data_IF_405304826873
#
_entry.id   IF_405304826873
#
_cell.length_a   1.000
_cell.length_b   1.000
_cell.length_c   1.000
_cell.angle_alpha   90.00
_cell.angle_beta   90.00
_cell.angle_gamma   90.00
#
_symmetry.space_group_name_H-M   'P 1'
#
loop_
_entity.id
_entity.type
_entity.pdbx_description
1 polymer ?
#
# COMPACT_ATOMS: atom_id res chain seq x y z
N UNK A 1 -16.16 -7.83 26.91
CA UNK A 1 -15.30 -7.12 26.92
C UNK A 1 -14.95 -6.45 25.50
N UNK A 2 -15.41 -5.30 25.13
CA UNK A 2 -15.92 -4.68 24.06
C UNK A 2 -14.48 -5.08 22.99
N UNK A 3 -13.18 -4.09 23.56
CA UNK A 3 -12.30 -4.74 22.90
C UNK A 3 -11.60 -5.99 21.84
N UNK A 4 -12.02 -6.83 22.51
CA UNK A 4 -12.03 -8.35 21.94
C UNK A 4 -11.65 -8.70 20.78
N UNK A 5 -12.77 -7.59 19.70
CA UNK A 5 -12.95 -7.93 18.64
C UNK A 5 -12.21 -6.88 17.85
N UNK A 6 -11.90 -5.95 18.25
CA UNK A 6 -10.43 -4.78 17.84
C UNK A 6 -9.34 -6.19 17.70
N UNK A 7 -8.66 -6.41 18.94
CA UNK A 7 -7.91 -7.53 19.01
C UNK A 7 -7.70 -8.58 18.04
N UNK A 8 -8.92 -9.00 17.76
CA UNK A 8 -9.14 -10.33 17.06
C UNK A 8 -8.87 -9.62 15.48
N UNK A 9 -9.81 -8.90 15.09
CA UNK A 9 -9.75 -8.29 13.55
C UNK A 9 -8.51 -7.84 12.85
N UNK A 10 -7.92 -6.86 14.57
CA UNK A 10 -6.22 -5.98 14.00
C UNK A 10 -5.42 -7.61 13.48
N UNK A 11 -5.59 -8.62 14.30
CA UNK A 11 -4.26 -9.61 14.30
C UNK A 11 -4.60 -10.55 12.67
N UNK A 12 -6.18 -10.72 12.63
CA UNK A 12 -6.15 -11.13 10.94
C UNK A 12 -6.40 -10.32 10.33
N UNK A 13 -6.05 -9.10 10.31
CA UNK A 13 -6.31 -7.83 8.96
C UNK A 13 -4.56 -7.51 8.98
N UNK A 14 -4.02 -7.99 9.89
CA UNK A 14 -2.08 -7.70 10.14
C UNK A 14 -1.42 -9.22 8.98
N UNK A 15 -2.54 -10.20 9.11
CA UNK A 15 -1.76 -11.15 8.59
C UNK A 15 -2.12 -11.28 6.98
N UNK A 16 -3.03 -10.58 6.73
CA UNK A 16 -3.31 -10.53 5.63
C UNK A 16 -2.97 -9.42 4.46
N UNK A 17 -2.59 -7.91 5.36
CA UNK A 17 -1.75 -6.92 5.05
C UNK A 17 0.00 -7.15 4.69
N UNK A 18 0.33 -8.20 6.00
CA UNK A 18 1.99 -8.00 5.84
C UNK A 18 1.93 -9.34 4.94
N UNK A 19 1.04 -10.37 4.57
CA UNK A 19 1.25 -11.13 3.80
C UNK A 19 1.35 -10.41 1.88
N UNK A 20 1.10 -9.04 1.84
CA UNK A 20 1.66 -8.15 0.76
C UNK A 20 3.05 -8.25 0.19
N UNK A 21 4.20 -7.96 1.92
CA UNK A 21 5.52 -8.35 1.46
C UNK A 21 5.86 -9.20 0.68
N UNK A 22 5.58 -10.52 0.99
CA UNK A 22 6.11 -11.34 0.14
C UNK A 22 5.56 -11.51 -1.46
N UNK A 23 4.33 -10.69 -1.54
CA UNK A 23 4.16 -10.71 -3.17
C UNK A 23 5.17 -9.35 -3.53
N UNK A 24 5.17 -8.35 -2.84
CA UNK A 24 5.71 -7.45 -3.54
C UNK A 24 7.71 -7.97 -3.75
N UNK A 25 8.49 -8.73 -3.34
CA UNK A 25 9.08 -9.69 -3.52
C UNK A 25 9.04 -10.58 -4.88
N UNK A 26 8.08 -10.72 -4.88
CA UNK A 26 8.24 -11.66 -6.47
C UNK A 26 7.43 -10.47 -7.46
N UNK A 27 7.44 -9.20 -7.22
CA UNK A 27 7.46 -8.16 -8.50
C UNK A 27 8.76 -7.57 -7.93
N UNK A 28 9.48 -7.58 -7.25
CA UNK A 28 10.89 -6.76 -7.50
C UNK A 28 11.84 -7.93 -8.50
N UNK A 29 11.38 -8.99 -8.70
CA UNK A 29 11.87 -9.83 -10.30
C UNK A 29 11.51 -9.63 -11.18
N UNK A 30 10.29 -9.20 -11.53
CA UNK A 30 9.61 -8.57 -12.63
C UNK A 30 10.40 -7.02 -12.95
N UNK A 31 11.03 -5.90 -11.62
CA UNK A 31 11.13 -5.03 -12.02
C UNK A 31 12.49 -5.25 -12.00
N UNK A 32 13.46 -6.09 -11.79
CA UNK A 32 14.82 -6.20 -11.98
C UNK A 32 14.78 -7.04 -13.71
N UNK A 33 14.07 -7.76 -13.86
CA UNK A 33 13.90 -7.85 -15.18
C UNK A 33 13.69 -7.21 -16.04
N UNK A 34 12.95 -6.04 -16.08
CA UNK A 34 12.44 -4.53 -16.64
C UNK A 34 13.49 -4.01 -16.82
N UNK A 35 14.47 -3.32 -15.61
CA UNK A 35 15.73 -2.42 -15.43
C UNK A 35 16.38 -3.34 -15.93
N UNK A 36 16.78 -4.48 -16.25
CA UNK A 36 18.13 -5.05 -17.15
C UNK A 36 17.55 -4.84 -18.64
N UNK A 37 16.41 -4.87 -19.19
CA UNK A 37 15.92 -4.94 -20.44
C UNK A 37 15.97 -3.30 -20.72
N UNK A 38 16.07 -2.22 -19.70
CA UNK A 38 16.42 -0.57 -19.84
C UNK A 38 17.47 -0.41 -19.72
N UNK A 39 18.16 -1.45 -19.46
CA UNK A 39 19.85 -1.08 -19.02
C UNK A 39 20.46 -1.55 -20.60
N UNK A 40 20.01 -2.29 -20.95
CA UNK A 40 20.42 -2.58 -22.12
C UNK A 40 20.15 -2.12 -23.52
N UNK A 41 19.09 -1.58 -23.23
CA UNK A 41 18.67 -0.68 -24.54
C UNK A 41 19.14 0.57 -24.66
N UNK A 42 19.39 1.30 -23.32
CA UNK A 42 19.80 2.80 -23.19
C UNK A 42 21.08 2.73 -23.40
N UNK A 43 22.26 1.64 -22.90
CA UNK A 43 23.53 1.54 -23.36
C UNK A 43 23.56 1.25 -24.78
N UNK A 44 22.85 0.77 -25.37
CA UNK A 44 22.95 0.70 -27.00
C UNK A 44 22.88 2.19 -27.81
N UNK A 45 21.86 2.67 -26.93
CA UNK A 45 21.45 4.08 -27.82
C UNK A 45 22.81 5.49 -27.27
N UNK A 46 23.36 5.17 -26.17
CA UNK A 46 24.29 5.68 -25.24
C UNK A 46 25.77 5.40 -26.26
N UNK A 47 26.11 4.26 -26.76
CA UNK A 47 27.24 4.01 -27.73
C UNK A 47 26.80 4.53 -29.31
N UNK A 48 25.75 4.60 -29.71
CA UNK A 48 25.15 5.61 -30.96
C UNK A 48 25.48 7.02 -30.61
N UNK A 49 25.50 7.34 -29.68
CA UNK A 49 25.52 9.06 -29.42
C UNK A 49 26.83 9.21 -29.60
N UNK A 50 27.62 8.36 -29.07
CA UNK A 50 29.43 8.81 -28.08
C UNK A 50 29.95 8.44 -29.87
N UNK A 51 29.36 7.82 -30.72
CA UNK A 51 29.96 7.52 -31.93
C UNK A 51 30.10 8.77 -32.31
N UNK A 52 30.99 9.07 -33.51
CA UNK A 52 30.94 9.96 -34.58
C UNK A 52 30.17 10.10 -35.89
N UNK A 53 29.81 8.76 -36.07
CA UNK A 53 29.24 8.31 -36.95
C UNK A 53 27.36 7.31 -36.89
N UNK A 54 26.65 7.52 -37.09
CA UNK A 54 25.57 6.25 -36.46
C UNK A 54 25.57 5.16 -37.22
N UNK A 55 26.77 4.29 -36.80
CA UNK A 55 26.63 2.82 -37.29
C UNK A 55 26.61 1.99 -36.17
N UNK A 56 26.13 1.04 -36.35
CA UNK A 56 25.71 -0.43 -35.80
C UNK A 56 27.32 -0.96 -34.42
N UNK A 57 27.05 -0.66 -33.53
CA UNK A 57 28.52 -0.83 -32.39
C UNK A 57 28.83 -2.48 -32.67
N UNK A 58 28.06 -3.37 -33.38
CA UNK A 58 28.51 -4.57 -33.44
C UNK A 58 28.78 -4.90 -34.80
N UNK A 59 28.19 -4.66 -36.15
CA UNK A 59 28.67 -4.46 -36.94
C UNK A 59 29.38 -3.45 -37.83
N UNK A 60 29.95 -2.58 -37.40
CA UNK A 60 30.39 -1.43 -37.75
C UNK A 60 29.54 -0.75 -39.20
N UNK A 61 28.25 -0.72 -39.63
CA UNK A 61 27.45 -0.86 -40.98
C UNK A 61 26.74 0.65 -40.23
N UNK A 62 26.53 1.78 -41.40
CA UNK A 62 25.87 2.62 -41.47
C UNK A 62 24.07 2.19 -40.95
N UNK A 63 23.86 2.81 -40.18
CA UNK A 63 22.10 2.39 -39.63
C UNK A 63 20.98 3.46 -40.06
N UNK A 64 20.38 2.82 -40.71
CA UNK A 64 19.00 3.40 -41.42
C UNK A 64 18.32 3.99 -40.41
N UNK A 65 17.74 5.44 -40.98
CA UNK A 65 16.32 5.65 -40.24
C UNK A 65 15.62 4.99 -39.61
N UNK A 66 15.05 4.01 -40.50
CA UNK A 66 14.01 2.90 -40.18
C UNK A 66 14.73 1.81 -38.56
N UNK A 67 15.96 1.72 -38.69
CA UNK A 67 16.33 0.72 -37.52
C UNK A 67 16.92 2.18 -36.24
N UNK A 68 16.85 2.92 -36.39
CA UNK A 68 17.43 4.12 -35.41
C UNK A 68 16.14 4.34 -34.86
N UNK A 69 15.10 4.55 -35.72
CA UNK A 69 13.59 5.01 -34.98
C UNK A 69 12.96 3.41 -34.68
N UNK A 70 13.43 2.08 -34.86
CA UNK A 70 13.25 1.10 -33.93
C UNK A 70 14.34 0.92 -32.64
N UNK A 71 15.02 1.29 -32.51
CA UNK A 71 15.99 1.46 -31.58
C UNK A 71 15.19 2.86 -30.18
N UNK A 72 15.35 3.46 -30.94
CA UNK A 72 14.46 4.85 -30.07
C UNK A 72 13.33 3.97 -29.49
N UNK A 73 11.99 3.54 -30.49
CA UNK A 73 10.84 3.49 -29.77
C UNK A 73 11.31 2.02 -29.12
N UNK A 74 12.37 1.21 -28.90
CA UNK A 74 12.24 -0.18 -27.65
C UNK A 74 12.93 0.41 -26.75
N UNK A 75 13.40 1.76 -26.40
CA UNK A 75 14.27 2.28 -25.56
C UNK A 75 13.43 2.98 -24.53
N UNK A 76 12.02 3.52 -25.63
CA UNK A 76 10.94 4.11 -25.07
C UNK A 76 9.69 3.03 -24.25
N UNK A 77 9.69 2.19 -24.98
CA UNK A 77 8.94 1.07 -24.38
C UNK A 77 9.67 0.40 -23.47
N UNK A 78 10.75 -0.01 -23.42
CA UNK A 78 11.30 -0.55 -21.79
C UNK A 78 11.42 0.40 -20.56
N UNK A 79 11.52 1.83 -21.22
CA UNK A 79 11.01 2.87 -20.06
C UNK A 79 10.02 2.61 -19.71
N UNK A 80 8.78 2.91 -20.30
CA UNK A 80 7.74 2.41 -19.57
C UNK A 80 7.12 1.52 -19.22
N UNK A 81 7.63 0.04 -19.45
CA UNK A 81 7.63 -1.19 -19.00
C UNK A 81 8.15 -1.33 -17.58
N UNK A 82 9.52 -0.07 -17.21
CA UNK A 82 10.15 -0.27 -16.04
C UNK A 82 9.08 0.52 -14.83
N UNK A 83 9.06 1.73 -15.49
CA UNK A 83 7.84 2.61 -14.93
C UNK A 83 6.69 1.98 -14.40
N UNK A 84 5.78 1.42 -15.44
CA UNK A 84 4.58 0.45 -14.93
C UNK A 84 5.17 -0.26 -13.64
N UNK A 85 5.99 -1.41 -13.86
CA UNK A 85 6.15 -2.27 -12.81
C UNK A 85 6.75 -1.61 -10.88
N UNK A 86 7.72 -0.17 -11.90
CA UNK A 86 7.78 0.52 -9.80
C UNK A 86 6.42 0.98 -9.62
N UNK A 87 5.48 1.46 -10.30
CA UNK A 87 4.32 1.89 -9.89
C UNK A 87 3.32 0.89 -9.40
N UNK A 88 3.25 -0.22 -9.84
CA UNK A 88 2.73 -1.50 -9.15
C UNK A 88 3.31 -1.37 -7.85
N UNK A 89 4.69 -2.04 -7.70
CA UNK A 89 5.36 -2.28 -5.97
C UNK A 89 4.90 -0.87 -5.37
N UNK A 90 4.95 0.24 -5.42
CA UNK A 90 4.94 1.45 -4.88
C UNK A 90 3.33 1.47 -4.68
N UNK A 91 2.45 1.42 -5.39
CA UNK A 91 1.12 1.39 -5.09
C UNK A 91 0.82 0.16 -4.07
N UNK A 92 1.11 -0.71 -4.22
CA UNK A 92 1.04 -1.93 -2.96
C UNK A 92 1.86 -1.55 -1.41
N UNK A 93 2.61 -1.13 -1.66
CA UNK A 93 3.98 -0.84 -0.43
C UNK A 93 3.58 0.24 0.18
N UNK A 94 2.74 1.77 -0.56
CA UNK A 94 2.40 2.76 0.13
C UNK A 94 1.01 2.89 0.35
N UNK A 95 0.22 1.82 -0.09
CA UNK A 95 -1.43 1.66 -0.04
C UNK A 95 -1.22 0.76 0.83
N UNK A 96 -1.60 -0.44 0.40
CA UNK A 96 -2.22 -1.50 1.45
C UNK A 96 -1.64 -2.07 2.22
N UNK A 97 -0.59 -2.26 2.19
CA UNK A 97 0.48 -2.77 3.07
C UNK A 97 1.26 -1.94 3.58
N UNK A 98 1.34 -0.29 3.92
CA UNK A 98 1.43 0.29 4.88
C UNK A 98 0.39 0.79 5.56
N UNK A 99 -0.52 1.31 5.14
CA UNK A 99 -1.69 1.90 5.93
C UNK A 99 -2.98 0.18 6.39
N UNK A 100 -2.21 -0.57 5.82
CA UNK A 100 -3.29 -1.87 6.31
C UNK A 100 -2.76 -2.51 7.59
N UNK A 101 -0.81 -2.53 7.71
CA UNK A 101 -0.10 -2.93 9.17
C UNK A 101 -0.49 -1.87 9.87
N UNK A 102 -0.59 -0.51 9.81
CA UNK A 102 -0.47 0.58 10.81
C UNK A 102 -2.25 0.46 11.30
N UNK A 103 -2.99 0.05 10.27
CA UNK A 103 -4.51 -0.01 11.16
C UNK A 103 -4.48 -1.30 11.31
N UNK A 104 -4.23 -2.18 11.43
CA UNK A 104 -4.13 -3.16 12.05
C UNK A 104 -3.61 -3.61 13.47
N UNK A 105 -2.00 -2.49 13.76
CA UNK A 105 -1.82 -2.24 15.07
C UNK A 105 -2.71 -1.15 15.79
N UNK A 106 -3.43 -0.32 15.50
CA UNK A 106 -4.01 0.05 15.26
C UNK A 106 -5.44 0.15 15.98
N UNK A 107 -6.28 -1.47 15.67
CA UNK A 107 -7.07 -1.89 16.19
C UNK A 107 -6.64 -2.78 17.04
N UNK A 108 -5.50 -3.43 17.18
CA UNK A 108 -4.56 -4.28 18.64
C UNK A 108 -4.55 -3.12 19.45
N UNK A 109 -4.11 -2.30 19.80
CA UNK A 109 -3.57 -1.15 20.56
C UNK A 109 -5.09 -0.53 21.14
N UNK A 110 -6.14 -0.22 20.24
CA UNK A 110 -7.28 0.35 20.67
C UNK A 110 -7.88 -0.88 21.32
N UNK A 111 -8.22 -1.86 20.97
CA UNK A 111 -8.67 -3.05 21.49
C UNK A 111 -8.22 -3.66 23.05
N UNK A 112 -6.73 -3.25 22.68
CA UNK A 112 -6.50 -3.68 24.64
C UNK A 112 -6.59 -2.67 25.50
N UNK A 113 -6.44 -0.44 24.89
CA UNK A 113 -6.55 0.27 25.43
C UNK A 113 -8.17 0.27 26.06
N UNK A 114 -9.04 -0.16 25.13
CA UNK A 114 -10.80 -0.26 25.64
C UNK A 114 -10.46 -1.35 26.92
N UNK A 115 -9.88 -2.20 27.02
CA UNK A 115 -10.24 -2.90 28.57
C UNK A 115 -9.62 -2.34 29.05
N UNK A 116 -9.02 -1.08 29.73
CA UNK A 116 -8.54 -0.17 30.74
C UNK A 116 -9.09 0.95 30.73
N UNK A 117 -10.33 1.24 29.50
CA UNK A 117 -11.13 2.88 30.06
C UNK A 117 -12.43 2.81 30.67
N UNK A 118 -12.78 3.21 31.92
CA UNK A 118 -13.83 3.15 32.02
C UNK A 118 -14.59 4.21 31.82
N UNK A 119 -15.78 3.58 30.67
CA UNK A 119 -17.06 4.54 30.06
C UNK A 119 -17.59 4.05 29.68
N UNK A 120 -18.79 4.88 29.41
CA UNK A 120 -19.45 4.14 28.96
C UNK A 120 -19.84 3.53 28.00
N UNK A 121 -21.09 1.85 28.09
CA UNK A 121 -20.17 0.87 26.97
C UNK A 121 -21.12 1.40 25.57
N UNK A 122 -21.78 2.00 25.03
CA UNK A 122 -21.87 2.96 24.14
C UNK A 122 -20.77 3.45 23.23
N UNK A 123 -20.21 4.08 24.16
CA UNK A 123 -18.83 4.91 23.65
C UNK A 123 -17.47 4.28 23.15
N UNK A 124 -17.17 3.46 24.21
CA UNK A 124 -16.49 2.19 23.96
C UNK A 124 -16.49 1.58 22.56
N UNK A 125 -17.95 0.98 22.02
CA UNK A 125 -18.72 0.33 20.74
C UNK A 125 -18.22 1.00 19.92
N UNK A 126 -18.88 2.19 19.63
CA UNK A 126 -18.58 3.56 18.69
C UNK A 126 -17.37 3.90 18.83
N UNK A 127 -16.27 3.60 19.41
CA UNK A 127 -14.79 3.98 19.14
C UNK A 127 -14.36 2.36 18.51
N UNK A 128 -14.93 1.32 19.25
CA UNK A 128 -14.34 -0.16 18.17
C UNK A 128 -14.71 -0.03 17.19
N UNK A 129 -16.11 0.21 16.39
CA UNK A 129 -16.23 0.42 15.51
C UNK A 129 -16.02 1.07 14.58
N UNK A 130 -15.62 2.27 14.55
CA UNK A 130 -14.93 3.45 14.10
C UNK A 130 -13.30 3.36 13.08
N UNK A 131 -12.57 2.40 14.61
CA UNK A 131 -11.23 1.65 14.09
C UNK A 131 -11.63 0.39 13.30
N UNK A 132 -12.14 -0.65 13.46
CA UNK A 132 -12.83 -1.77 12.13
C UNK A 132 -12.92 -0.71 11.18
N UNK A 133 -14.25 -1.12 11.04
CA UNK A 133 -15.43 0.05 9.99
C UNK A 133 -14.45 0.92 8.75
N UNK A 134 -13.78 1.81 9.38
CA UNK A 134 -12.39 2.77 9.11
C UNK A 134 -11.38 2.09 8.27
N UNK A 135 -10.63 0.60 8.68
CA UNK A 135 -10.01 0.17 8.59
C UNK A 135 -10.17 -0.70 7.13
N UNK A 136 -11.46 -1.36 7.31
CA UNK A 136 -11.81 -1.85 6.34
C UNK A 136 -12.14 -0.98 4.84
N UNK A 137 -12.87 0.36 5.35
CA UNK A 137 -13.28 1.38 4.21
C UNK A 137 -12.20 1.81 3.57
N UNK A 138 -10.65 2.04 4.28
CA UNK A 138 -9.32 2.35 3.97
C UNK A 138 -8.45 1.39 3.53
N UNK A 139 -7.70 0.91 4.48
CA UNK A 139 -6.86 -0.39 4.31
C UNK A 139 -7.32 -1.35 3.15
N UNK A 140 -8.40 -1.83 3.74
CA UNK A 140 -9.15 -2.82 3.37
C UNK A 140 -9.66 -2.80 1.67
N UNK A 141 -10.38 -1.26 1.42
CA UNK A 141 -10.34 -1.32 0.14
C UNK A 141 -9.45 -0.89 -1.08
N UNK A 142 -8.43 0.23 -0.27
CA UNK A 142 -7.01 -0.46 -0.88
C UNK A 142 -6.87 -1.44 -1.03
N UNK A 143 -6.34 -2.69 -0.01
CA UNK A 143 -6.10 -3.91 -1.18
C UNK A 143 -7.09 -4.15 -2.01
N UNK A 144 -8.45 -4.19 -1.69
CA UNK A 144 -9.04 -4.80 -3.49
C UNK A 144 -8.55 -3.54 -4.18
N UNK A 145 -8.51 -2.47 -4.12
CA UNK A 145 -8.23 -1.67 -5.62
C UNK A 145 -7.02 -2.34 -5.79
N UNK A 146 -5.60 -2.35 -4.94
CA UNK A 146 -4.38 -2.01 -5.75
C UNK A 146 -3.88 -3.92 -5.77
N UNK A 147 -4.48 -4.38 -5.22
CA UNK A 147 -4.10 -6.09 -5.54
C UNK A 147 -4.71 -6.98 -6.49
N UNK A 148 -6.17 -6.66 -6.37
CA UNK A 148 -7.07 -7.46 -7.29
C UNK A 148 -7.69 -6.73 -8.51
N UNK A 149 -7.57 -5.24 -8.36
CA UNK A 149 -7.65 -3.88 -9.44
C UNK A 149 -8.90 -3.42 -9.72
N UNK A 150 -10.11 -3.61 -8.89
CA UNK A 150 -11.29 -3.83 -8.71
C UNK A 150 -11.39 -2.36 -8.77
N UNK A 151 -12.23 -1.55 -10.12
CA UNK A 151 -12.38 -0.20 -10.20
C UNK A 151 -13.11 0.67 -9.06
N UNK A 152 -14.13 -0.44 -8.67
CA UNK A 152 -15.41 0.22 -7.71
C UNK A 152 -14.73 0.50 -6.31
N UNK A 153 -13.87 -0.26 -6.02
CA UNK A 153 -13.20 -0.23 -4.75
C UNK A 153 -12.17 1.17 -4.77
N UNK A 154 -11.88 1.61 -5.69
CA UNK A 154 -11.06 2.57 -5.73
C UNK A 154 -12.21 3.87 -5.83
N UNK A 155 -13.79 4.06 -6.49
CA UNK A 155 -14.20 4.91 -5.99
C UNK A 155 -14.39 4.90 -4.61
N UNK A 156 -15.05 4.07 -3.91
CA UNK A 156 -14.90 3.97 -2.42
C UNK A 156 -14.16 4.69 -1.65
N UNK A 157 -12.50 4.01 -2.25
CA UNK A 157 -11.41 4.60 -1.24
C UNK A 157 -10.88 6.45 -2.08
N UNK A 158 -11.90 7.05 -2.41
CA UNK A 158 -11.84 8.43 -3.16
C UNK A 158 -12.64 9.27 -2.45
N UNK A 159 -13.80 8.57 -1.51
CA UNK A 159 -14.83 9.32 -0.72
C UNK A 159 -13.98 9.67 0.50
N UNK A 160 -12.77 8.78 1.01
CA UNK A 160 -12.27 9.96 2.01
C UNK A 160 -12.70 9.41 3.30
N UNK A 161 -13.80 8.22 3.30
CA UNK A 161 -14.86 8.03 4.70
C UNK A 161 -13.82 7.11 5.34
N UNK A 162 -13.02 6.18 5.40
CA UNK A 162 -12.15 5.57 5.62
C UNK A 162 -11.31 6.34 6.95
N UNK A 163 -10.40 7.59 6.28
CA UNK A 163 -9.41 7.94 7.16
C UNK A 163 -10.03 8.81 8.43
N UNK A 164 -11.29 9.77 7.37
CA UNK A 164 -11.83 10.44 8.49
C UNK A 164 -12.90 9.35 9.71
N UNK A 165 -13.23 8.26 9.57
CA UNK A 165 -13.87 7.42 10.70
C UNK A 165 -12.43 7.04 11.49
N UNK A 166 -11.28 6.79 10.93
CA UNK A 166 -10.54 6.39 11.80
C UNK A 166 -9.85 7.50 13.01
N UNK A 167 -10.06 8.71 11.95
CA UNK A 167 -9.25 10.24 13.13
C UNK A 167 -10.45 10.41 14.04
N UNK A 168 -11.72 10.53 13.76
CA UNK A 168 -12.52 10.27 14.85
C UNK A 168 -12.96 9.33 15.71
N UNK A 169 -12.17 7.98 15.73
CA UNK A 169 -11.97 6.89 16.51
C UNK A 169 -10.88 7.54 17.23
N UNK A 170 -9.40 7.87 16.34
CA UNK A 170 -8.61 8.50 17.77
C UNK A 170 -9.13 9.48 18.65
N UNK A 171 -9.72 10.78 18.10
CA UNK A 171 -10.02 11.93 19.20
C UNK A 171 -10.95 10.82 20.10
N UNK A 172 -12.25 10.39 19.85
CA UNK A 172 -12.76 9.67 20.48
C UNK A 172 -12.51 8.72 21.62
N UNK A 173 -10.85 8.13 21.67
CA UNK A 173 -10.19 7.57 22.12
C UNK A 173 -9.37 8.30 23.41
N UNK A 174 -8.72 9.09 22.85
CA UNK A 174 -7.77 10.26 23.76
C UNK A 174 -9.24 11.39 24.86
N UNK A 175 -10.01 11.47 24.35
CA UNK A 175 -11.14 11.71 25.32
C UNK A 175 -11.32 10.79 26.30
N UNK A 176 -11.87 9.66 25.80
CA UNK A 176 -12.05 8.60 27.08
C UNK A 176 -11.01 8.29 27.26
N UNK A 177 -9.55 8.39 27.40
CA UNK A 177 -8.51 7.87 28.18
C UNK A 177 -8.40 9.12 29.11
N UNK A 178 -8.42 10.55 28.52
CA UNK A 178 -7.60 11.47 29.65
C UNK A 178 -9.23 11.32 30.60
N UNK A 179 -10.29 10.85 30.42
CA UNK A 179 -11.73 11.13 31.67
C UNK A 179 -11.64 9.42 32.50
N UNK A 180 -10.97 8.53 31.58
CA UNK A 180 -11.41 7.19 32.22
C UNK A 180 -10.50 5.56 32.38
N UNK A 181 -9.23 6.47 31.72
CA UNK A 181 -7.77 5.31 31.78
C UNK A 181 -7.68 4.63 33.54
N UNK A 182 -7.81 3.31 33.41
CA UNK A 182 -7.77 2.80 34.84
C UNK A 182 -6.33 1.96 34.66
N UNK A 183 -5.62 1.75 36.13
CA UNK A 183 -4.75 0.56 36.16
C UNK A 183 -5.10 -1.10 35.98
N UNK A 184 -6.04 -0.82 36.09
CA UNK A 184 -6.94 -2.65 36.27
C UNK A 184 -7.92 -2.49 35.28
N UNK A 185 -7.98 -4.04 34.71
CA UNK A 185 -9.04 -3.85 33.32
C UNK A 185 -10.37 -3.34 34.23
N UNK A 186 -10.82 -2.68 33.41
CA UNK A 186 -12.54 -2.66 33.62
C UNK A 186 -13.74 -3.54 32.98
N UNK A 187 -14.86 -3.57 33.50
CA UNK A 187 -16.04 -4.83 33.37
C UNK A 187 -16.77 -4.01 32.51
N UNK A 188 -16.72 -4.60 31.61
CA UNK A 188 -18.25 -4.22 30.49
C UNK A 188 -19.14 -4.63 31.23
N UNK A 189 -20.33 -4.03 32.38
CA UNK A 189 -21.74 -4.25 32.05
C UNK A 189 -22.51 -3.70 31.07
N UNK A 190 -23.44 -4.62 30.06
CA UNK A 190 -24.81 -4.44 29.80
C UNK A 190 -25.35 -3.27 29.71
#
# INVERSE_FOLDING_TARGET
MIGKKNVVFGFLFLVLTAALGPLMVLKYQDWGAANGQRGQVVGYLQQLKAGEYLENPETLEDLSAKQLSVANAEAILAMNKLAATEQQIDFIKGGPHAHGNLEALLNIVVGIALCFIAAPVRLKQLASWLFILGSITHAGLLYLERVFMLPWANMLVSTGIGPVMILLGLLLMGVLAIKGFQGEPVKDYP
#
